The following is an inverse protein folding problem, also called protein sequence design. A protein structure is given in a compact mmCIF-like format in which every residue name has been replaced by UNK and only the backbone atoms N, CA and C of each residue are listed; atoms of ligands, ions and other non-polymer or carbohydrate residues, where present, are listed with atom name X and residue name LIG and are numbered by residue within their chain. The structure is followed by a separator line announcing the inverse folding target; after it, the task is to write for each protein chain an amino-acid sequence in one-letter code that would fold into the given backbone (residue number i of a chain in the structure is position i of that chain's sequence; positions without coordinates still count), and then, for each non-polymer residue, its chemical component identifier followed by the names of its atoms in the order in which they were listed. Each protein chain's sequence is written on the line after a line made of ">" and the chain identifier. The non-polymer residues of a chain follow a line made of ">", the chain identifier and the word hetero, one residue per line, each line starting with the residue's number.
data_IF_816071616957
#
_entry.id   IF_816071616957
#
_cell.length_a   1.000
_cell.length_b   1.000
_cell.length_c   1.000
_cell.angle_alpha   90.00
_cell.angle_beta   90.00
_cell.angle_gamma   90.00
#
_symmetry.space_group_name_H-M   'P 1'
#
loop_
_entity.id
_entity.type
_entity.pdbx_description
1 polymer ?
#
# COMPACT_ATOMS: atom_id res chain seq x y z
N UNK A 1 -21.21 -38.12 25.27
CA UNK A 1 -19.80 -38.26 24.98
C UNK A 1 -19.25 -37.91 24.09
N UNK A 2 -18.12 -37.22 23.52
CA UNK A 2 -17.43 -37.11 22.26
C UNK A 2 -17.80 -35.55 21.67
N UNK A 3 -16.45 -34.26 22.59
CA UNK A 3 -15.43 -33.96 21.85
C UNK A 3 -15.51 -33.12 20.22
N UNK A 4 -15.56 -31.67 20.74
CA UNK A 4 -15.93 -30.85 19.90
C UNK A 4 -14.99 -29.95 20.99
N UNK A 5 -13.19 -30.38 20.61
CA UNK A 5 -12.45 -29.33 20.93
C UNK A 5 -12.29 -27.99 20.25
N UNK A 6 -12.05 -26.62 20.84
CA UNK A 6 -11.74 -25.42 20.84
C UNK A 6 -10.71 -25.32 19.39
N UNK A 7 -11.11 -24.36 18.87
CA UNK A 7 -10.13 -23.60 18.20
C UNK A 7 -10.36 -22.79 18.81
N UNK A 8 -8.88 -22.15 19.77
CA UNK A 8 -9.13 -20.85 20.40
C UNK A 8 -9.44 -19.81 19.44
N UNK A 9 -10.27 -18.77 18.95
CA UNK A 9 -9.91 -17.73 18.69
C UNK A 9 -10.80 -16.36 20.06
N UNK A 10 -9.96 -17.31 21.20
CA UNK A 10 -10.01 -15.66 22.20
C UNK A 10 -8.78 -14.49 21.64
N UNK A 11 -9.65 -13.46 21.00
CA UNK A 11 -9.09 -12.43 21.21
C UNK A 11 -10.67 -11.24 21.68
N UNK A 12 -10.16 -11.18 22.58
CA UNK A 12 -10.92 -9.99 23.56
C UNK A 12 -10.83 -8.57 22.80
N UNK A 13 -11.29 -8.08 21.90
CA UNK A 13 -10.85 -7.04 20.42
C UNK A 13 -11.26 -5.71 21.72
N UNK A 14 -11.82 -5.76 23.14
CA UNK A 14 -12.48 -4.78 23.68
C UNK A 14 -10.99 -3.34 24.42
N UNK A 15 -10.22 -4.67 24.78
CA UNK A 15 -8.96 -3.27 25.37
C UNK A 15 -7.92 -2.58 25.25
N UNK A 16 -7.29 -2.91 23.74
CA UNK A 16 -6.48 -2.45 23.49
C UNK A 16 -6.50 -1.53 21.74
N UNK A 17 -7.45 -1.44 21.64
CA UNK A 17 -8.01 -0.53 20.14
C UNK A 17 -7.45 0.35 18.90
N UNK A 18 -6.80 1.02 20.15
CA UNK A 18 -5.98 2.19 19.52
C UNK A 18 -4.34 1.91 18.97
N UNK A 19 -3.94 1.46 19.84
CA UNK A 19 -2.36 0.69 18.84
C UNK A 19 -2.48 -0.38 18.16
N UNK A 20 -3.00 -1.11 18.18
CA UNK A 20 -3.33 -2.57 16.71
C UNK A 20 -4.05 -1.92 15.77
N UNK A 21 -4.49 -0.37 16.19
CA UNK A 21 -4.93 0.11 14.78
C UNK A 21 -3.96 1.24 13.96
N UNK A 22 -2.83 1.95 15.09
CA UNK A 22 -1.96 2.67 14.70
C UNK A 22 -0.98 1.76 14.05
N UNK A 23 -0.76 0.34 14.60
CA UNK A 23 0.24 -0.64 13.54
C UNK A 23 -0.39 -0.98 12.21
N UNK A 24 -1.73 -1.09 12.24
CA UNK A 24 -2.21 -1.66 11.23
C UNK A 24 -2.33 -0.98 9.81
N UNK A 25 -2.77 0.44 10.62
CA UNK A 25 -2.68 1.43 9.64
C UNK A 25 -1.05 2.27 9.05
N UNK A 26 -0.02 1.96 9.64
CA UNK A 26 1.28 2.16 9.26
C UNK A 26 1.67 1.20 8.06
N UNK A 27 1.25 0.05 8.78
CA UNK A 27 1.30 -1.51 7.59
C UNK A 27 1.19 -1.02 6.43
N UNK A 28 -0.02 -1.05 6.32
CA UNK A 28 -0.94 -0.43 5.37
C UNK A 28 -0.51 0.20 4.43
N UNK A 29 -0.29 1.45 4.77
CA UNK A 29 0.35 2.45 3.79
C UNK A 29 2.18 2.39 3.80
N UNK A 30 2.82 1.99 4.48
CA UNK A 30 4.14 1.59 4.67
C UNK A 30 4.92 0.48 3.82
N UNK A 31 3.60 -0.94 3.42
CA UNK A 31 4.00 -1.89 2.66
C UNK A 31 3.62 -1.23 1.18
N UNK A 32 2.10 -0.59 0.82
CA UNK A 32 1.79 0.22 -0.49
C UNK A 32 3.08 0.71 -0.88
N UNK A 33 3.23 1.93 0.10
CA UNK A 33 4.56 3.02 -0.17
C UNK A 33 5.75 2.30 -1.09
N UNK A 34 6.70 1.28 0.13
CA UNK A 34 7.37 0.41 -0.14
C UNK A 34 7.55 -0.41 -2.00
N UNK A 35 6.27 -0.98 -1.98
CA UNK A 35 6.00 -1.27 -3.30
C UNK A 35 5.90 0.03 -4.97
N UNK A 36 5.28 0.64 -4.44
CA UNK A 36 5.04 1.57 -5.49
C UNK A 36 6.40 2.45 -5.54
N UNK A 37 7.08 2.85 -4.29
CA UNK A 37 8.83 3.40 -4.42
C UNK A 37 9.11 2.69 -5.29
N UNK A 38 9.46 0.98 -5.24
CA UNK A 38 10.39 -0.19 -5.97
C UNK A 38 9.53 0.06 -7.54
N UNK A 39 8.75 0.12 -7.93
CA UNK A 39 7.78 0.64 -9.40
C UNK A 39 8.21 2.06 -9.77
N UNK A 40 7.76 2.47 -9.26
CA UNK A 40 8.51 4.04 -9.69
C UNK A 40 9.83 3.86 -9.84
N UNK A 41 10.73 3.37 -9.13
CA UNK A 41 12.23 3.40 -9.55
C UNK A 41 12.56 2.83 -10.83
N UNK A 42 11.64 1.44 -11.24
CA UNK A 42 12.21 0.89 -12.55
C UNK A 42 11.08 1.64 -13.54
N UNK A 43 10.21 2.37 -13.54
CA UNK A 43 9.20 3.24 -14.14
C UNK A 43 10.22 4.59 -14.74
N UNK A 44 10.68 5.52 -13.64
CA UNK A 44 11.36 6.31 -13.25
C UNK A 44 12.41 5.98 -14.56
N UNK A 45 13.30 5.35 -14.23
CA UNK A 45 14.66 5.09 -15.32
C UNK A 45 14.51 4.54 -16.18
N UNK A 46 13.58 3.89 -16.83
CA UNK A 46 12.94 3.38 -18.67
C UNK A 46 12.40 4.46 -18.78
N UNK A 47 11.82 5.32 -17.64
CA UNK A 47 10.81 6.48 -18.40
C UNK A 47 11.77 7.17 -18.80
N UNK A 48 13.10 8.29 -18.02
CA UNK A 48 13.80 9.04 -18.32
C UNK A 48 14.51 8.36 -19.45
N UNK A 49 14.90 7.54 -19.34
CA UNK A 49 15.66 7.03 -20.63
C UNK A 49 14.91 6.86 -22.25
N UNK A 50 13.88 6.43 -22.11
CA UNK A 50 12.60 6.64 -22.99
C UNK A 50 12.20 8.07 -23.66
N UNK A 51 12.49 9.05 -22.36
CA UNK A 51 12.21 10.85 -23.14
C UNK A 51 13.32 11.39 -23.22
N UNK A 52 14.74 10.80 -22.84
CA UNK A 52 16.22 11.10 -23.63
C UNK A 52 16.22 10.75 -25.30
N UNK A 53 16.00 9.83 -25.45
CA UNK A 53 15.98 9.53 -26.96
C UNK A 53 14.54 9.96 -28.05
N UNK A 54 12.97 10.20 -26.91
CA UNK A 54 12.61 10.66 -27.40
C UNK A 54 11.38 11.63 -26.59
N UNK A 55 11.46 13.06 -26.76
CA UNK A 55 10.96 13.63 -25.90
C UNK A 55 9.85 13.97 -26.00
N UNK A 56 9.37 13.77 -26.90
CA UNK A 56 7.65 13.39 -26.99
C UNK A 56 7.02 12.33 -26.71
N UNK A 57 7.94 11.59 -25.99
CA UNK A 57 7.06 10.42 -24.73
C UNK A 57 6.49 11.01 -23.63
N UNK A 58 7.42 11.99 -22.83
CA UNK A 58 7.12 12.65 -21.79
C UNK A 58 5.85 12.09 -21.12
N UNK A 59 4.36 12.76 -22.29
CA UNK A 59 3.24 12.61 -21.67
C UNK A 59 2.99 11.04 -21.56
N UNK A 60 3.53 9.83 -21.86
CA UNK A 60 3.13 8.68 -21.65
C UNK A 60 3.71 8.53 -20.84
N UNK A 61 5.07 8.31 -20.53
CA UNK A 61 5.62 8.24 -18.95
C UNK A 61 4.89 8.56 -17.98
N UNK A 62 4.44 10.20 -18.33
CA UNK A 62 3.78 10.04 -17.00
C UNK A 62 2.33 9.36 -16.43
N UNK A 63 1.73 8.79 -17.94
CA UNK A 63 0.57 8.42 -16.98
C UNK A 63 1.07 6.42 -16.36
N UNK A 64 2.31 6.11 -17.01
CA UNK A 64 2.70 5.21 -16.48
C UNK A 64 3.17 5.84 -14.39
N UNK A 65 3.64 6.17 -14.49
CA UNK A 65 4.04 7.24 -13.06
C UNK A 65 2.71 7.11 -12.43
N UNK A 66 1.82 7.73 -12.64
CA UNK A 66 0.42 8.00 -12.05
C UNK A 66 0.17 7.13 -11.93
N UNK A 67 0.07 5.77 -12.94
CA UNK A 67 -0.21 4.34 -12.46
C UNK A 67 0.00 3.44 -10.91
N UNK A 68 1.69 3.63 -11.41
CA UNK A 68 2.43 2.94 -9.86
C UNK A 68 1.83 4.06 -8.71
N UNK A 69 1.65 5.54 -8.78
CA UNK A 69 1.28 6.11 -7.75
C UNK A 69 -0.12 5.82 -7.05
N UNK A 70 -0.51 5.49 -8.11
CA UNK A 70 -1.99 5.33 -7.23
C UNK A 70 -2.12 4.03 -6.35
N UNK A 71 -0.74 3.19 -6.29
CA UNK A 71 -0.68 2.38 -5.25
C UNK A 71 -0.64 2.77 -4.12
N UNK A 72 0.07 3.95 -4.01
CA UNK A 72 0.63 4.66 -2.79
C UNK A 72 -0.89 4.91 -2.36
N UNK A 73 -1.51 5.68 -3.19
CA UNK A 73 -2.39 6.51 -2.55
C UNK A 73 -3.87 6.18 -2.08
N UNK A 74 -3.84 4.30 -2.85
CA UNK A 74 -4.75 3.56 -2.44
C UNK A 74 -4.49 2.90 -1.13
N UNK A 75 -2.77 3.01 -0.45
CA UNK A 75 -2.38 2.70 0.91
C UNK A 75 -2.68 3.84 1.76
N UNK A 76 -2.71 5.34 1.39
CA UNK A 76 -3.17 5.95 2.49
C UNK A 76 -4.74 6.31 2.06
N UNK A 77 -5.68 5.76 1.45
CA UNK A 77 -7.05 5.18 1.73
C UNK A 77 -7.20 4.22 2.56
N UNK A 78 -6.87 3.46 2.58
CA UNK A 78 -6.72 2.02 3.70
C UNK A 78 -6.15 2.46 5.06
N UNK A 79 -5.52 3.18 4.99
CA UNK A 79 -4.75 3.85 6.51
C UNK A 79 -5.91 4.74 6.95
N UNK A 80 -6.37 5.32 6.45
CA UNK A 80 -7.53 5.80 6.49
C UNK A 80 -9.06 5.34 7.71
N UNK A 81 -9.39 4.10 6.54
CA UNK A 81 -10.42 3.36 6.81
C UNK A 81 -9.73 2.10 7.86
N UNK A 82 -8.56 2.06 8.42
CA UNK A 82 -8.30 1.54 10.13
C UNK A 82 -8.39 2.87 10.51
N UNK A 83 -7.77 3.49 10.64
CA UNK A 83 -8.27 4.34 11.49
C UNK A 83 -9.70 5.27 11.97
N UNK A 84 -10.42 4.95 10.82
CA UNK A 84 -11.93 4.75 11.03
C UNK A 84 -12.40 6.44 10.79
N UNK A 85 -11.05 7.15 9.77
CA UNK A 85 -11.81 8.13 9.01
C UNK A 85 -12.03 8.20 7.83
#
# INVERSE_FOLDING_TARGET
>A
MGIGQAFAQGADQAASSGGSKLLGAGLAFGLAAAGAGIGLGFVGAAGLAAISDNPKMQSRVFIFVGMVESIAIYGIVMMFIILGQ
#
